data_IF_724684261210
#
_entry.id   IF_724684261210
#
_cell.length_a   1.000
_cell.length_b   1.000
_cell.length_c   1.000
_cell.angle_alpha   90.00
_cell.angle_beta   90.00
_cell.angle_gamma   90.00
#
_symmetry.space_group_name_H-M   'P 1'
#
loop_
_entity.id
_entity.type
_entity.pdbx_description
1 polymer ?
#
# COMPACT_ATOMS: atom_id res chain seq x y z
N UNK A 1 11.08 26.61 -2.36
CA UNK A 1 11.94 26.13 -0.66
C UNK A 1 10.84 25.15 -0.44
N UNK A 2 11.38 24.02 -0.17
CA UNK A 2 11.08 22.79 0.72
C UNK A 2 9.65 22.15 -0.21
N UNK A 3 9.05 21.17 -1.23
CA UNK A 3 7.78 21.03 -1.77
C UNK A 3 6.87 20.72 -0.83
N UNK A 4 5.52 21.82 -0.62
CA UNK A 4 4.37 20.42 0.45
C UNK A 4 3.93 19.72 -0.17
N UNK A 5 4.53 18.78 -0.13
CA UNK A 5 3.68 17.16 0.27
C UNK A 5 4.06 16.32 1.21
N UNK A 6 2.67 16.24 2.32
CA UNK A 6 2.57 15.26 2.70
C UNK A 6 0.97 14.53 2.48
N UNK A 7 0.07 13.72 2.91
CA UNK A 7 0.76 12.14 3.41
C UNK A 7 -0.13 11.32 2.85
N UNK A 8 0.26 10.29 1.88
CA UNK A 8 0.06 8.74 1.82
C UNK A 8 0.07 7.98 2.98
N UNK A 9 -0.75 8.77 4.40
CA UNK A 9 -0.75 8.21 5.45
C UNK A 9 -2.00 7.63 5.95
N UNK A 10 -2.24 6.63 5.46
CA UNK A 10 -3.18 5.81 7.10
C UNK A 10 -2.73 4.26 6.60
N UNK A 11 -1.53 3.71 7.03
CA UNK A 11 -1.36 2.46 7.25
C UNK A 11 -2.68 1.88 7.96
N UNK A 12 -3.42 0.28 7.63
CA UNK A 12 -4.68 0.02 8.06
C UNK A 12 -5.04 -0.03 9.66
N UNK A 13 -3.13 -0.21 10.65
CA UNK A 13 -3.05 -0.43 12.14
C UNK A 13 -2.99 0.82 12.76
N UNK A 14 -3.29 2.32 12.17
CA UNK A 14 -3.69 3.27 12.76
C UNK A 14 -5.50 3.98 13.20
N UNK A 15 -5.81 3.11 12.68
CA UNK A 15 -7.14 3.45 12.92
C UNK A 15 -7.36 4.23 14.52
N UNK A 16 -6.66 4.48 15.16
CA UNK A 16 -7.01 4.54 16.62
C UNK A 16 -7.30 6.14 16.80
N UNK A 17 -6.38 6.95 16.29
CA UNK A 17 -6.45 8.37 16.67
C UNK A 17 -7.66 9.56 16.15
N UNK A 18 -8.13 9.05 15.17
CA UNK A 18 -9.17 10.07 14.54
C UNK A 18 -8.74 11.26 14.23
N UNK A 19 -7.05 11.60 13.92
CA UNK A 19 -6.96 12.29 13.25
C UNK A 19 -5.68 11.97 12.48
N UNK A 20 -5.09 13.40 11.22
CA UNK A 20 -4.24 13.04 10.51
C UNK A 20 -2.82 13.29 11.16
N UNK A 21 -1.76 13.44 10.29
CA UNK A 21 0.03 13.96 10.83
C UNK A 21 -0.12 15.61 10.84
N UNK A 22 -0.95 16.15 10.20
CA UNK A 22 -1.44 17.78 9.97
C UNK A 22 -2.93 17.90 10.98
N UNK A 23 -3.14 17.56 12.22
CA UNK A 23 -4.43 17.47 12.92
C UNK A 23 -5.22 17.36 12.70
N UNK A 24 -6.14 17.15 11.19
CA UNK A 24 -7.12 17.24 10.94
C UNK A 24 -8.09 16.03 11.23
N UNK A 25 -9.30 15.95 11.27
CA UNK A 25 -10.52 14.92 11.80
C UNK A 25 -10.33 13.83 10.69
N UNK A 26 -9.97 12.83 10.82
CA UNK A 26 -10.67 11.83 10.04
C UNK A 26 -12.04 11.20 10.64
N UNK A 27 -13.06 11.61 10.04
CA UNK A 27 -13.34 10.92 8.55
C UNK A 27 -14.04 11.72 8.20
N UNK A 28 -14.11 11.19 6.67
CA UNK A 28 -14.86 11.20 5.58
C UNK A 28 -14.10 11.03 3.85
N UNK A 29 -13.45 11.67 3.68
CA UNK A 29 -12.85 11.90 2.48
C UNK A 29 -11.57 11.80 2.49
N UNK A 30 -11.11 11.27 2.75
CA UNK A 30 -9.15 10.68 2.02
C UNK A 30 -9.16 10.37 0.87
N UNK A 31 -9.82 9.78 -0.06
CA UNK A 31 -10.35 9.77 -1.46
C UNK A 31 -10.36 11.49 -1.86
N UNK A 32 -10.48 12.30 -1.26
CA UNK A 32 -10.47 13.69 -1.93
C UNK A 32 -9.31 14.85 -1.17
N UNK A 33 -8.71 14.42 -0.43
CA UNK A 33 -7.97 15.13 0.12
C UNK A 33 -7.06 15.87 -0.90
N UNK A 34 -6.33 16.64 -0.89
CA UNK A 34 -5.61 17.43 -1.60
C UNK A 34 -3.92 17.21 -2.13
N UNK A 35 -3.70 16.06 -0.53
CA UNK A 35 -2.76 14.89 -0.91
C UNK A 35 -2.47 14.20 -1.03
N UNK A 36 -3.92 13.52 -1.59
CA UNK A 36 -4.47 11.91 -2.35
C UNK A 36 -4.73 12.80 -3.65
N UNK A 37 -4.82 13.93 -4.60
CA UNK A 37 -5.22 14.21 -5.71
C UNK A 37 -3.86 13.45 -6.52
N UNK A 38 -4.36 12.50 -7.11
CA UNK A 38 -3.10 12.15 -8.08
C UNK A 38 -2.95 12.90 -9.18
N UNK A 39 -1.37 13.07 -9.54
CA UNK A 39 -1.17 13.55 -10.37
C UNK A 39 -2.10 13.59 -12.08
N UNK A 40 -2.07 12.88 -12.34
CA UNK A 40 -2.91 12.22 -13.67
C UNK A 40 -4.76 11.64 -13.59
N UNK A 41 -4.95 12.09 -14.59
CA UNK A 41 -6.86 11.23 -14.14
C UNK A 41 -6.51 9.51 -14.54
N UNK A 42 -7.75 9.32 -14.51
CA UNK A 42 -7.70 7.79 -14.48
C UNK A 42 -6.82 7.11 -16.12
N UNK A 43 -7.77 7.68 -16.89
CA UNK A 43 -7.53 7.46 -18.40
C UNK A 43 -5.96 7.92 -19.05
N UNK A 44 -5.88 8.66 -18.41
CA UNK A 44 -4.45 8.89 -18.45
C UNK A 44 -3.43 7.93 -18.09
N UNK A 45 -3.55 7.02 -17.11
CA UNK A 45 -2.62 6.23 -16.20
C UNK A 45 -2.11 4.78 -17.42
N UNK A 46 -1.02 4.46 -17.29
CA UNK A 46 -0.70 3.23 -17.90
C UNK A 46 -0.96 2.07 -16.95
N UNK A 47 -1.45 0.93 -17.43
CA UNK A 47 -1.24 -0.42 -15.95
C UNK A 47 0.13 -0.75 -15.57
N UNK A 48 0.11 -0.62 -14.33
CA UNK A 48 1.35 -1.52 -14.16
C UNK A 48 0.96 -2.90 -13.69
N UNK A 49 2.40 -3.58 -14.23
CA UNK A 49 2.18 -5.25 -14.62
C UNK A 49 3.04 -5.31 -12.82
N UNK A 50 2.34 -6.40 -12.16
CA UNK A 50 2.72 -7.01 -10.71
C UNK A 50 3.25 -8.09 -11.44
N UNK A 51 4.61 -8.18 -10.99
CA UNK A 51 5.46 -9.75 -11.51
C UNK A 51 5.76 -10.46 -9.99
N UNK A 52 5.85 -11.44 -9.92
CA UNK A 52 5.96 -12.72 -8.85
C UNK A 52 7.12 -13.55 -8.99
N UNK A 53 7.68 -14.20 -7.83
CA UNK A 53 8.91 -15.43 -8.37
C UNK A 53 8.37 -16.99 -7.60
N UNK A 54 7.62 -17.51 -9.45
CA UNK A 54 6.93 -19.30 -9.18
C UNK A 54 8.42 -19.85 -9.04
N UNK A 55 8.47 -20.60 -8.29
CA UNK A 55 9.64 -21.75 -8.50
C UNK A 55 11.28 -21.14 -9.53
N UNK A 56 11.22 -20.24 -8.98
CA UNK A 56 12.60 -19.72 -9.27
C UNK A 56 12.96 -18.82 -10.54
N UNK A 57 11.62 -18.21 -10.95
CA UNK A 57 11.70 -17.61 -12.37
C UNK A 57 10.26 -16.40 -12.10
N UNK A 58 10.43 -14.97 -12.57
CA UNK A 58 9.52 -14.72 -12.76
C UNK A 58 8.54 -14.83 -13.24
N UNK A 59 7.11 -14.24 -13.25
CA UNK A 59 6.24 -14.35 -13.82
C UNK A 59 4.95 -13.58 -13.60
N UNK A 60 4.11 -12.79 -14.22
CA UNK A 60 3.34 -11.34 -13.70
C UNK A 60 2.22 -12.32 -13.43
N UNK A 61 1.65 -11.32 -12.52
CA UNK A 61 0.25 -12.15 -11.64
C UNK A 61 -0.47 -12.21 -12.76
N UNK A 62 -0.97 -11.31 -13.52
CA UNK A 62 -1.59 -11.48 -14.78
C UNK A 62 -2.40 -12.40 -15.54
N UNK A 63 -0.85 -13.51 -15.56
CA UNK A 63 -0.96 -14.77 -16.45
C UNK A 63 -1.60 -15.83 -15.41
N UNK A 64 -2.00 -15.51 -14.18
CA UNK A 64 -2.28 -16.98 -12.99
C UNK A 64 -3.69 -17.66 -13.27
N UNK A 65 -4.07 -18.63 -13.64
CA UNK A 65 -4.96 -19.42 -13.52
C UNK A 65 -5.78 -19.29 -12.47
N UNK A 66 -7.04 -20.13 -12.50
CA UNK A 66 -7.75 -20.08 -11.26
C UNK A 66 -6.87 -20.63 -9.92
N UNK A 67 -6.16 -22.37 -10.16
CA UNK A 67 -5.46 -22.92 -9.39
C UNK A 67 -4.33 -22.39 -8.56
N UNK A 68 -3.41 -21.42 -9.87
CA UNK A 68 -2.17 -20.99 -9.43
C UNK A 68 -2.49 -19.58 -8.46
N UNK A 69 -3.80 -18.85 -8.82
CA UNK A 69 -4.33 -17.70 -7.90
C UNK A 69 -5.24 -18.62 -6.50
N UNK A 70 -5.68 -19.60 -6.39
CA UNK A 70 -5.75 -20.53 -5.18
C UNK A 70 -4.08 -20.85 -4.16
N UNK A 71 -3.44 -21.46 -4.93
CA UNK A 71 -1.95 -21.81 -4.12
C UNK A 71 -1.32 -20.75 -3.62
N UNK A 72 -1.29 -19.31 -4.46
CA UNK A 72 -0.85 -18.26 -4.16
C UNK A 72 -1.73 -17.44 -2.87
N UNK A 73 -2.83 -17.22 -2.95
CA UNK A 73 -3.46 -17.15 -1.75
C UNK A 73 -3.03 -17.73 -0.23
N UNK A 74 -2.84 -19.37 -0.65
CA UNK A 74 -2.40 -19.95 0.36
C UNK A 74 -1.19 -19.76 1.38
N UNK A 75 0.02 -19.03 0.74
CA UNK A 75 0.87 -18.67 1.11
C UNK A 75 1.10 -18.05 2.05
N UNK A 76 1.56 -18.37 2.63
CA UNK A 76 2.31 -17.77 4.12
C UNK A 76 3.42 -16.54 4.30
N UNK A 77 3.19 -15.42 4.48
CA UNK A 77 4.39 -14.81 4.32
C UNK A 77 4.83 -14.68 5.81
N UNK A 78 6.40 -14.39 5.49
CA UNK A 78 7.36 -14.34 7.20
C UNK A 78 6.95 -12.72 7.64
N UNK A 79 6.65 -12.64 8.76
CA UNK A 79 6.24 -11.27 8.97
C UNK A 79 6.98 -11.26 10.60
N UNK A 80 8.31 -9.88 10.11
CA UNK A 80 9.16 -10.09 11.15
C UNK A 80 8.71 -9.58 12.63
N UNK A 81 9.60 -10.38 13.33
CA UNK A 81 8.70 -9.57 14.82
C UNK A 81 9.45 -8.30 15.55
N UNK A 82 8.21 -7.46 15.76
CA UNK A 82 8.90 -6.18 16.23
C UNK A 82 10.00 -6.58 17.39
N UNK A 83 11.20 -6.13 16.73
CA UNK A 83 12.18 -5.60 17.49
C UNK A 83 12.36 -4.37 18.34
N UNK A 84 11.87 -4.44 19.21
CA UNK A 84 11.85 -3.58 20.34
C UNK A 84 13.32 -2.65 19.96
N UNK A 85 13.84 -2.19 19.95
CA UNK A 85 14.97 -1.68 20.36
C UNK A 85 14.89 -1.25 21.55
N UNK A 86 15.61 -1.49 22.45
CA UNK A 86 15.78 -1.36 23.93
C UNK A 86 16.51 -0.03 23.45
N UNK A 87 16.90 1.61 24.12
CA UNK A 87 17.84 2.55 23.93
C UNK A 87 18.59 1.99 25.39
N UNK A 88 19.82 1.57 25.22
CA UNK A 88 20.72 2.16 26.75
C UNK A 88 21.07 3.20 27.22
#
# INVERSE_FOLDING_TARGET
MIPDIPCAHCPPTLAEHGRCQIGRLVPHDCAGCAAYRPAFRTEERTRCEVWTRVMGYHRPISHFNGGKRAEHAQRRYFKEASHVRRKA
#
